data_IF_414002165852
#
_entry.id   IF_414002165852
#
_cell.length_a   1.000
_cell.length_b   1.000
_cell.length_c   1.000
_cell.angle_alpha   90.00
_cell.angle_beta   90.00
_cell.angle_gamma   90.00
#
_symmetry.space_group_name_H-M   'P 1'
#
loop_
_entity.id
_entity.type
_entity.pdbx_description
1 polymer ?
#
# COMPACT_ATOMS: atom_id res chain seq x y z
N UNK A 1 -15.24 91.77 11.05
CA UNK A 1 -15.22 92.18 12.96
C UNK A 1 -15.13 91.29 13.51
N UNK A 2 -14.46 90.19 14.02
CA UNK A 2 -14.77 89.27 15.05
C UNK A 2 -15.01 88.37 14.66
N UNK A 3 -14.21 87.11 14.59
CA UNK A 3 -13.25 86.13 15.84
C UNK A 3 -13.63 85.56 16.45
N UNK A 4 -13.67 83.92 16.06
CA UNK A 4 -13.39 83.15 16.96
C UNK A 4 -13.81 81.13 17.30
N UNK A 5 -13.14 80.63 16.60
CA UNK A 5 -12.62 79.19 16.70
C UNK A 5 -14.33 78.52 17.71
N UNK A 6 -14.14 77.41 17.00
CA UNK A 6 -14.63 76.16 17.56
C UNK A 6 -14.11 75.00 17.25
N UNK A 7 -13.11 73.97 17.41
CA UNK A 7 -12.79 72.39 17.15
C UNK A 7 -14.03 71.74 17.10
N UNK A 8 -14.05 71.34 15.97
CA UNK A 8 -14.98 69.41 16.00
C UNK A 8 -14.54 68.43 15.96
N UNK A 9 -15.40 67.89 17.45
CA UNK A 9 -15.28 66.33 18.19
C UNK A 9 -15.36 65.41 17.34
N UNK A 10 -13.95 64.22 17.33
CA UNK A 10 -14.01 63.25 17.38
C UNK A 10 -14.20 61.81 18.38
N UNK A 11 -14.59 60.86 17.95
CA UNK A 11 -15.18 59.67 19.27
C UNK A 11 -13.42 59.02 19.47
N UNK A 12 -13.64 58.96 20.24
CA UNK A 12 -13.14 58.01 20.84
C UNK A 12 -12.74 56.66 21.18
N UNK A 13 -12.35 55.73 20.39
CA UNK A 13 -12.44 54.23 20.69
C UNK A 13 -11.08 53.79 21.41
N UNK A 14 -11.32 52.92 22.61
CA UNK A 14 -10.20 52.81 23.77
C UNK A 14 -9.74 51.48 22.99
N UNK A 15 -7.45 51.94 22.93
CA UNK A 15 -6.84 50.60 22.72
C UNK A 15 -6.97 49.20 23.42
N UNK A 16 -7.25 47.89 23.25
CA UNK A 16 -6.76 46.40 23.93
C UNK A 16 -5.45 46.52 23.38
N UNK A 17 -4.54 46.53 24.04
CA UNK A 17 -3.14 45.89 23.91
C UNK A 17 -2.74 44.39 23.05
N UNK A 18 -2.25 44.17 21.94
CA UNK A 18 -1.99 43.31 21.09
C UNK A 18 -0.69 42.94 22.20
N UNK A 19 -0.30 41.74 22.52
CA UNK A 19 0.87 41.32 23.12
C UNK A 19 2.02 41.22 21.67
N UNK A 20 2.90 41.54 21.94
CA UNK A 20 3.68 41.23 20.10
C UNK A 20 4.52 39.57 21.09
N UNK A 21 4.43 38.58 20.50
CA UNK A 21 5.06 37.58 20.34
C UNK A 21 6.00 37.64 19.27
N UNK A 22 6.99 37.81 19.56
CA UNK A 22 8.47 37.63 18.66
C UNK A 22 8.60 36.02 17.80
N UNK A 23 8.51 36.67 16.60
CA UNK A 23 9.14 35.98 15.44
C UNK A 23 10.51 34.27 15.91
N UNK A 24 9.66 33.30 16.16
CA UNK A 24 10.55 32.17 16.92
C UNK A 24 11.18 31.54 15.08
N UNK A 25 10.92 31.71 13.71
CA UNK A 25 11.64 31.02 12.79
C UNK A 25 12.15 31.95 11.66
N UNK A 26 13.31 32.78 11.90
CA UNK A 26 14.48 33.13 11.10
C UNK A 26 15.43 32.28 11.45
N UNK A 27 15.82 31.02 10.58
CA UNK A 27 16.77 31.09 9.71
C UNK A 27 16.64 29.86 9.23
N UNK A 28 15.23 29.40 8.29
CA UNK A 28 15.80 28.56 7.02
C UNK A 28 16.36 28.49 5.69
N UNK A 29 17.59 28.42 5.87
CA UNK A 29 18.31 28.61 4.72
C UNK A 29 18.24 27.28 3.58
N UNK A 30 17.57 27.48 2.38
CA UNK A 30 17.29 26.61 1.84
C UNK A 30 18.79 25.61 1.52
N UNK A 31 18.31 24.15 1.96
CA UNK A 31 19.69 23.79 1.39
C UNK A 31 19.70 23.77 -0.34
N UNK A 32 21.23 24.05 -0.59
CA UNK A 32 21.42 24.03 -2.05
C UNK A 32 20.65 23.40 -2.73
N UNK A 33 20.18 22.96 -3.72
CA UNK A 33 19.83 21.88 -4.75
C UNK A 33 21.14 21.53 -5.13
N UNK A 34 21.23 20.09 -4.28
CA UNK A 34 22.52 19.55 -4.94
C UNK A 34 22.43 19.44 -6.38
N UNK A 35 23.16 20.19 -7.28
CA UNK A 35 23.17 19.50 -8.55
C UNK A 35 23.90 18.20 -8.77
N UNK A 36 22.52 17.21 -9.13
CA UNK A 36 22.64 16.09 -9.92
C UNK A 36 24.05 15.60 -10.59
N UNK A 37 25.40 15.40 -9.43
CA UNK A 37 26.70 15.08 -10.37
C UNK A 37 26.59 14.35 -11.49
N UNK A 38 26.31 14.84 -12.92
CA UNK A 38 26.08 13.94 -14.01
C UNK A 38 26.98 12.77 -13.86
N UNK A 39 26.36 11.63 -13.71
CA UNK A 39 26.92 10.03 -13.36
C UNK A 39 27.85 9.91 -14.63
N UNK A 40 29.08 9.77 -14.31
CA UNK A 40 30.15 9.50 -15.40
C UNK A 40 30.13 8.31 -15.71
N UNK A 41 29.05 8.25 -16.80
CA UNK A 41 29.18 6.42 -17.12
C UNK A 41 29.74 6.29 -18.32
N UNK A 42 31.22 5.21 -18.20
CA UNK A 42 32.00 5.25 -19.33
C UNK A 42 31.00 4.54 -20.51
N UNK A 43 30.81 4.84 -21.63
CA UNK A 43 30.41 4.89 -23.03
C UNK A 43 31.16 3.90 -23.35
N UNK A 44 30.09 2.84 -24.23
CA UNK A 44 30.58 1.46 -25.08
C UNK A 44 29.53 0.77 -26.02
N UNK A 45 29.90 0.14 -27.12
CA UNK A 45 29.10 -0.09 -28.10
C UNK A 45 27.88 -0.51 -27.57
N UNK A 46 28.05 -1.68 -26.32
CA UNK A 46 26.72 -2.04 -26.45
C UNK A 46 25.91 -1.39 -25.49
N UNK A 47 26.12 -0.57 -24.49
CA UNK A 47 25.54 0.63 -23.98
C UNK A 47 24.74 1.56 -24.66
N UNK A 48 25.58 2.22 -26.12
CA UNK A 48 24.79 3.00 -26.93
C UNK A 48 23.59 2.15 -27.63
N UNK A 49 23.78 0.67 -28.18
CA UNK A 49 22.82 0.08 -28.58
C UNK A 49 21.58 -0.37 -28.01
N UNK A 50 22.00 -0.29 -26.35
CA UNK A 50 20.95 -0.15 -25.77
C UNK A 50 19.68 1.10 -25.20
N UNK A 51 20.55 2.47 -25.36
CA UNK A 51 20.17 3.65 -25.19
C UNK A 51 19.16 3.95 -27.09
N UNK A 52 19.72 3.34 -27.81
CA UNK A 52 19.09 3.49 -29.33
C UNK A 52 18.40 2.64 -29.25
N UNK A 53 18.29 1.58 -28.73
CA UNK A 53 16.68 0.99 -28.78
C UNK A 53 15.82 1.23 -27.49
N UNK A 54 16.03 1.52 -26.55
CA UNK A 54 15.53 2.62 -25.71
C UNK A 54 14.80 4.00 -26.70
N UNK A 55 15.29 4.60 -27.34
CA UNK A 55 15.07 5.31 -27.73
C UNK A 55 13.61 4.94 -29.02
N UNK A 56 13.38 4.10 -29.79
CA UNK A 56 12.56 3.10 -30.80
C UNK A 56 11.36 3.18 -29.71
N UNK A 57 11.32 3.25 -28.82
CA UNK A 57 9.87 2.31 -28.26
C UNK A 57 9.21 3.70 -27.86
N UNK A 58 7.72 3.53 -28.28
CA UNK A 58 6.90 4.98 -27.70
C UNK A 58 5.69 4.61 -27.26
N UNK A 59 5.47 4.99 -26.37
CA UNK A 59 4.23 5.01 -25.70
C UNK A 59 2.84 5.80 -26.38
N UNK A 60 2.04 5.65 -26.29
CA UNK A 60 0.52 6.18 -26.40
C UNK A 60 0.14 6.62 -28.32
N UNK A 61 -0.45 7.24 -28.38
CA UNK A 61 -1.25 7.87 -29.34
C UNK A 61 -0.23 8.83 -30.20
N UNK A 62 0.29 8.42 -31.34
CA UNK A 62 1.56 9.31 -32.23
C UNK A 62 0.82 10.55 -32.80
N UNK A 63 1.24 11.31 -33.76
CA UNK A 63 0.57 12.57 -34.38
C UNK A 63 -0.24 11.72 -35.41
N UNK A 64 0.25 10.81 -35.97
CA UNK A 64 0.18 10.14 -36.86
C UNK A 64 -0.87 9.12 -36.96
N UNK A 65 -1.61 8.74 -35.70
CA UNK A 65 -3.05 8.49 -34.62
C UNK A 65 -2.79 7.11 -34.69
N UNK A 66 -1.66 6.88 -35.06
CA UNK A 66 -1.27 4.93 -34.54
C UNK A 66 -1.06 5.02 -33.21
N UNK A 67 -1.43 3.76 -32.77
CA UNK A 67 -1.34 4.09 -30.74
C UNK A 67 -0.61 2.89 -30.41
N UNK A 68 0.59 2.74 -29.86
CA UNK A 68 1.31 1.63 -29.66
C UNK A 68 0.79 1.19 -28.29
N UNK A 69 0.89 0.36 -27.51
CA UNK A 69 0.14 -0.35 -26.12
C UNK A 69 1.36 -0.58 -25.93
N UNK A 70 1.16 -0.97 -24.70
CA UNK A 70 2.26 -1.38 -23.31
C UNK A 70 2.84 -2.81 -23.80
N UNK A 71 1.95 -3.35 -24.30
CA UNK A 71 2.17 -4.95 -24.76
C UNK A 71 2.93 -5.47 -26.08
N UNK A 72 2.71 -3.87 -26.81
CA UNK A 72 3.10 -3.76 -28.21
C UNK A 72 4.67 -3.07 -27.99
N UNK A 73 5.09 -2.25 -27.40
CA UNK A 73 6.38 -1.62 -26.62
C UNK A 73 7.20 -3.02 -26.31
N UNK A 74 6.68 -4.11 -25.40
CA UNK A 74 6.98 -4.87 -24.62
C UNK A 74 7.67 -6.39 -25.63
N UNK A 75 6.55 -6.59 -26.52
CA UNK A 75 6.99 -7.54 -27.40
C UNK A 75 8.17 -6.64 -29.00
N UNK A 76 7.97 -5.97 -28.75
CA UNK A 76 9.55 -4.79 -29.61
C UNK A 76 10.40 -5.25 -29.04
N UNK A 77 10.47 -4.31 -27.99
CA UNK A 77 11.62 -4.39 -26.79
C UNK A 77 12.18 -5.85 -26.71
N UNK A 78 11.82 -6.92 -26.60
CA UNK A 78 12.23 -8.28 -26.57
C UNK A 78 12.74 -8.73 -27.54
N UNK A 79 12.25 -8.65 -28.88
CA UNK A 79 12.46 -9.18 -29.81
C UNK A 79 13.80 -7.92 -30.40
N UNK A 80 14.16 -7.28 -29.90
CA UNK A 80 15.57 -6.37 -30.06
C UNK A 80 16.33 -6.49 -28.99
N UNK A 81 16.06 -6.78 -27.68
CA UNK A 81 16.62 -7.62 -26.16
C UNK A 81 18.08 -8.29 -26.86
N UNK A 82 16.83 -9.63 -27.57
CA UNK A 82 17.50 -10.90 -27.79
C UNK A 82 18.76 -10.87 -28.68
N UNK A 83 19.11 -9.81 -29.45
CA UNK A 83 19.91 -9.47 -31.03
C UNK A 83 21.03 -8.72 -30.15
N UNK A 84 20.76 -7.93 -28.84
CA UNK A 84 21.82 -7.15 -28.46
C UNK A 84 23.24 -7.74 -27.83
N UNK A 85 23.09 -8.87 -27.07
CA UNK A 85 24.21 -9.30 -26.50
C UNK A 85 24.88 -8.93 -25.82
N UNK A 86 23.96 -8.55 -24.21
CA UNK A 86 24.52 -8.03 -23.36
C UNK A 86 24.50 -8.66 -22.11
N UNK A 87 25.16 -8.16 -20.72
CA UNK A 87 24.95 -9.04 -19.49
C UNK A 87 24.60 -7.83 -18.12
N UNK A 88 24.77 -8.81 -17.37
CA UNK A 88 23.87 -8.13 -15.82
C UNK A 88 24.49 -6.95 -16.07
N UNK A 89 25.78 -6.73 -16.19
CA UNK A 89 26.83 -5.10 -15.90
C UNK A 89 26.10 -3.91 -16.88
N UNK A 90 25.57 -4.53 -18.27
CA UNK A 90 25.66 -4.12 -19.07
C UNK A 90 24.16 -3.49 -18.55
N UNK A 91 23.11 -4.40 -18.18
CA UNK A 91 21.77 -3.32 -17.83
C UNK A 91 22.00 -2.49 -16.70
N UNK A 92 23.09 -3.16 -15.59
CA UNK A 92 23.15 -1.98 -14.50
C UNK A 92 23.77 -0.97 -14.88
N UNK A 93 24.76 -0.68 -16.09
CA UNK A 93 25.20 0.41 -16.14
C UNK A 93 24.41 1.09 -17.68
N UNK A 94 23.08 0.96 -17.58
CA UNK A 94 22.41 1.38 -18.53
C UNK A 94 21.43 1.97 -17.78
N UNK A 95 20.71 1.23 -16.71
CA UNK A 95 20.13 1.80 -15.63
C UNK A 95 20.87 3.45 -15.01
N UNK A 96 22.15 3.26 -14.92
CA UNK A 96 22.63 4.79 -14.41
C UNK A 96 22.26 5.34 -15.05
N UNK A 97 22.08 5.59 -16.69
CA UNK A 97 22.41 5.92 -18.42
C UNK A 97 20.83 6.56 -18.16
N UNK A 98 20.20 5.67 -17.81
CA UNK A 98 18.39 6.43 -17.68
C UNK A 98 17.95 7.81 -17.48
N UNK A 99 18.85 8.46 -16.54
CA UNK A 99 19.15 9.67 -16.22
C UNK A 99 19.24 10.63 -17.10
N UNK A 100 19.90 10.80 -18.58
CA UNK A 100 19.61 11.20 -19.67
C UNK A 100 18.73 11.21 -20.53
N UNK A 101 17.41 10.39 -19.83
CA UNK A 101 15.69 10.31 -20.52
C UNK A 101 14.86 10.39 -19.76
N UNK A 102 15.08 11.59 -18.34
CA UNK A 102 13.71 11.97 -17.64
C UNK A 102 13.10 13.02 -18.21
N UNK A 103 13.17 13.66 -19.09
CA UNK A 103 12.73 14.94 -19.43
C UNK A 103 11.68 13.97 -20.57
N UNK A 104 11.17 12.67 -20.94
CA UNK A 104 10.59 12.14 -21.73
C UNK A 104 9.69 11.88 -20.86
N UNK A 105 8.33 12.08 -21.52
CA UNK A 105 6.93 12.57 -21.12
C UNK A 105 6.30 11.02 -20.35
N UNK A 106 7.13 9.83 -21.33
CA UNK A 106 6.68 8.81 -21.23
C UNK A 106 7.62 7.52 -19.80
N UNK A 107 8.71 8.38 -19.31
CA UNK A 107 9.55 7.71 -18.95
C UNK A 107 9.57 7.03 -18.00
N UNK A 108 8.89 7.44 -16.67
CA UNK A 108 8.76 6.14 -15.58
C UNK A 108 8.00 4.66 -16.35
N UNK A 109 7.22 4.98 -17.01
CA UNK A 109 6.82 3.73 -17.55
C UNK A 109 7.61 2.68 -18.70
N UNK A 110 8.51 3.59 -19.26
CA UNK A 110 9.23 3.33 -20.20
C UNK A 110 10.26 2.29 -19.67
N UNK A 111 10.89 3.12 -19.11
CA UNK A 111 12.40 3.12 -17.89
C UNK A 111 12.30 1.50 -17.60
N UNK A 112 11.12 1.36 -16.34
CA UNK A 112 10.83 -0.12 -15.97
C UNK A 112 10.58 -1.24 -16.48
N UNK A 113 10.22 -1.06 -17.67
CA UNK A 113 9.65 -1.76 -18.12
C UNK A 113 10.68 -2.14 -18.99
N UNK A 114 11.35 -1.39 -19.88
CA UNK A 114 12.42 -1.91 -20.44
C UNK A 114 13.10 -2.56 -19.82
N UNK A 115 13.78 -2.11 -18.25
CA UNK A 115 14.68 -2.66 -17.90
C UNK A 115 14.03 -4.01 -17.29
N UNK A 116 12.83 -4.45 -17.08
CA UNK A 116 12.67 -5.61 -17.14
C UNK A 116 12.51 -6.95 -18.13
N UNK A 117 12.33 -5.98 -19.53
CA UNK A 117 12.68 -6.89 -20.80
C UNK A 117 14.11 -7.27 -20.66
N UNK A 118 14.93 -6.22 -20.28
CA UNK A 118 16.19 -6.61 -20.37
C UNK A 118 16.68 -7.67 -19.78
N UNK A 119 16.08 -7.44 -18.54
CA UNK A 119 16.05 -8.69 -17.25
C UNK A 119 15.80 -10.31 -17.86
N UNK A 120 14.09 -10.24 -18.10
CA UNK A 120 13.92 -11.13 -18.34
C UNK A 120 14.69 -12.28 -19.70
N UNK A 121 14.93 -11.42 -20.86
CA UNK A 121 16.04 -11.86 -21.98
C UNK A 121 17.16 -12.23 -21.41
N UNK A 122 18.14 -11.65 -20.79
CA UNK A 122 19.08 -11.72 -20.39
C UNK A 122 19.80 -12.69 -19.96
N UNK A 123 20.70 -13.50 -20.37
CA UNK A 123 21.51 -14.44 -19.55
C UNK A 123 21.55 -15.31 -18.26
N UNK A 124 22.35 -13.61 -17.40
CA UNK A 124 22.27 -13.84 -16.27
C UNK A 124 21.41 -14.04 -15.33
N UNK A 125 21.11 -14.66 -14.12
CA UNK A 125 20.80 -15.11 -13.05
C UNK A 125 20.08 -13.43 -12.35
N UNK A 126 21.38 -12.88 -11.76
CA UNK A 126 21.60 -12.00 -10.77
C UNK A 126 21.76 -10.74 -11.58
N UNK A 127 20.93 -9.48 -11.22
CA UNK A 127 20.31 -8.03 -12.08
C UNK A 127 20.88 -7.25 -10.91
N UNK A 128 21.85 -6.22 -11.45
CA UNK A 128 21.58 -4.89 -10.18
C UNK A 128 21.14 -3.79 -10.99
N UNK A 129 20.09 -3.35 -10.63
CA UNK A 129 19.52 -1.89 -11.21
C UNK A 129 19.79 -0.62 -10.11
N UNK A 130 20.77 0.42 -10.90
CA UNK A 130 20.84 2.05 -10.13
C UNK A 130 19.41 2.70 -10.30
N UNK A 131 18.19 2.83 -9.43
CA UNK A 131 17.55 4.22 -9.16
C UNK A 131 17.08 4.97 -8.69
N UNK A 132 18.32 5.23 -7.40
CA UNK A 132 18.30 5.99 -6.13
C UNK A 132 18.46 7.85 -7.38
N UNK A 133 19.15 7.82 -8.27
CA UNK A 133 18.47 8.95 -9.58
C UNK A 133 17.83 9.36 -10.25
N UNK A 134 16.70 7.98 -10.29
CA UNK A 134 15.75 7.98 -11.50
C UNK A 134 14.56 8.89 -10.67
N UNK A 135 13.58 9.46 -11.55
CA UNK A 135 12.03 10.19 -11.31
C UNK A 135 11.36 8.27 -11.43
N UNK A 136 11.44 7.77 -10.15
CA UNK A 136 10.18 6.60 -10.02
C UNK A 136 10.15 5.96 -11.45
N UNK A 137 10.70 4.20 -11.23
CA UNK A 137 10.95 3.86 -12.69
C UNK A 137 9.84 2.86 -12.45
N UNK A 138 8.28 2.98 -13.04
CA UNK A 138 7.61 1.82 -12.87
C UNK A 138 7.54 0.88 -13.53
N UNK A 139 7.08 -0.52 -13.34
CA UNK A 139 7.06 -2.02 -14.06
C UNK A 139 8.53 -2.82 -13.71
N UNK A 140 9.21 -2.06 -12.86
CA UNK A 140 10.16 -2.76 -12.57
C UNK A 140 10.46 -4.61 -11.95
N UNK A 141 10.74 -5.09 -12.81
CA UNK A 141 10.81 -6.93 -12.32
C UNK A 141 9.28 -6.84 -12.84
N UNK A 142 8.71 -6.80 -13.83
CA UNK A 142 7.23 -6.95 -14.23
C UNK A 142 7.99 -8.16 -14.78
N UNK A 143 6.94 -9.16 -14.67
CA UNK A 143 6.67 -10.76 -15.28
C UNK A 143 8.69 -11.59 -14.40
N UNK A 144 9.03 -11.15 -13.94
CA UNK A 144 10.13 -11.82 -13.46
C UNK A 144 10.60 -13.30 -13.04
N UNK A 145 10.97 -13.44 -13.24
CA UNK A 145 12.00 -15.30 -12.84
C UNK A 145 13.36 -15.07 -12.56
N UNK A 146 14.06 -14.13 -12.47
CA UNK A 146 15.45 -13.64 -11.96
C UNK A 146 15.66 -13.19 -10.27
N UNK A 147 16.37 -12.84 -10.07
CA UNK A 147 16.91 -12.21 -9.16
C UNK A 147 17.21 -10.73 -9.05
N UNK A 148 16.96 -9.59 -8.62
CA UNK A 148 16.86 -8.39 -9.32
C UNK A 148 17.24 -7.82 -8.23
N UNK A 149 18.20 -6.74 -7.83
CA UNK A 149 18.66 -5.97 -6.53
C UNK A 149 18.59 -4.38 -7.49
N UNK A 150 17.45 -4.02 -6.70
CA UNK A 150 16.78 -2.05 -6.56
C UNK A 150 17.54 -1.25 -5.88
N UNK A 151 18.89 -0.75 -6.34
CA UNK A 151 19.80 0.44 -5.25
C UNK A 151 19.08 1.84 -5.41
N UNK A 152 17.66 2.12 -4.73
CA UNK A 152 16.70 2.92 -4.99
C UNK A 152 15.79 3.02 -4.70
N UNK A 153 14.72 3.92 -5.21
CA UNK A 153 13.37 3.72 -5.27
C UNK A 153 12.28 3.02 -6.29
N UNK A 154 12.03 2.21 -6.05
CA UNK A 154 11.22 1.70 -7.25
C UNK A 154 9.82 2.54 -7.84
N UNK A 155 9.79 2.53 -8.75
CA UNK A 155 8.33 2.69 -8.76
C UNK A 155 6.85 2.03 -8.75
N UNK A 156 5.79 2.36 -9.08
CA UNK A 156 4.36 1.90 -9.40
C UNK A 156 4.48 0.56 -10.07
N UNK A 157 3.82 -0.57 -9.48
CA UNK A 157 3.45 -1.65 -10.16
C UNK A 157 4.99 -2.70 -10.27
N UNK A 158 5.88 -2.82 -9.60
CA UNK A 158 7.23 -2.85 -9.52
C UNK A 158 6.68 -4.86 -8.80
N UNK A 159 7.35 -5.76 -9.86
CA UNK A 159 6.78 -7.40 -9.35
C UNK A 159 5.41 -7.56 -10.45
N UNK A 160 5.02 -6.38 -11.10
CA UNK A 160 3.56 -6.79 -11.93
C UNK A 160 4.10 -8.12 -12.17
N UNK A 161 2.75 -9.00 -12.11
CA UNK A 161 2.74 -10.49 -12.87
C UNK A 161 3.90 -11.25 -12.50
N UNK A 162 4.55 -11.30 -12.31
CA UNK A 162 5.83 -11.78 -11.25
C UNK A 162 5.71 -13.16 -11.45
N UNK A 163 6.17 -13.99 -11.72
CA UNK A 163 5.89 -15.61 -12.32
C UNK A 163 7.60 -16.43 -10.98
N UNK A 164 7.97 -15.93 -10.80
CA UNK A 164 9.74 -16.52 -9.65
C UNK A 164 10.55 -15.82 -9.28
N UNK A 165 11.51 -16.55 -9.03
CA UNK A 165 12.60 -15.33 -8.28
C UNK A 165 12.77 -14.64 -7.74
N UNK A 166 13.56 -13.63 -7.24
CA UNK A 166 13.61 -12.54 -6.32
C UNK A 166 13.60 -11.05 -6.80
N UNK A 167 12.89 -10.15 -5.85
CA UNK A 167 13.42 -8.48 -6.18
C UNK A 167 13.72 -8.39 -5.00
N UNK A 168 14.43 -7.48 -5.08
CA UNK A 168 14.98 -7.00 -3.25
C UNK A 168 15.10 -4.80 -3.53
N UNK A 169 14.19 -4.36 -2.94
CA UNK A 169 14.02 -2.94 -3.52
C UNK A 169 15.00 -2.94 -1.73
N UNK A 170 16.06 -1.42 -2.30
CA UNK A 170 16.76 -0.62 -1.21
C UNK A 170 16.29 0.66 -1.32
N UNK A 171 15.06 0.77 -0.96
CA UNK A 171 14.38 1.66 -0.73
C UNK A 171 12.90 1.98 -0.87
N UNK A 172 11.67 3.09 -1.45
CA UNK A 172 10.36 2.57 -1.33
C UNK A 172 10.04 1.97 -2.56
N UNK A 173 9.08 1.31 -2.37
CA UNK A 173 7.91 1.04 -3.93
C UNK A 173 7.14 1.85 -3.75
N UNK A 174 6.40 2.03 -5.45
CA UNK A 174 5.19 2.83 -5.79
C UNK A 174 3.85 1.91 -5.18
N UNK A 175 2.65 2.24 -6.32
CA UNK A 175 1.39 1.19 -6.00
C UNK A 175 1.79 0.23 -6.66
N UNK A 176 0.47 -0.63 -6.37
CA UNK A 176 0.45 -1.81 -7.58
C UNK A 176 1.26 -2.52 -6.97
N UNK A 177 2.48 -2.60 -5.84
CA UNK A 177 3.42 -3.57 -5.40
C UNK A 177 3.02 -5.29 -5.66
N UNK A 178 3.42 -5.75 -6.81
CA UNK A 178 3.15 -7.59 -6.57
C UNK A 178 2.14 -7.10 -7.18
N UNK A 179 1.14 -6.55 -7.89
CA UNK A 179 0.36 -7.21 -8.98
C UNK A 179 0.15 -7.79 -9.60
N UNK A 180 -1.22 -8.97 -9.09
CA UNK A 180 -0.95 -10.34 -10.15
C UNK A 180 0.03 -11.03 -9.80
N UNK A 181 0.88 -11.04 -9.12
CA UNK A 181 2.10 -11.75 -8.36
C UNK A 181 1.43 -13.17 -8.38
N UNK A 182 2.19 -14.10 -8.64
CA UNK A 182 1.82 -15.62 -9.35
C UNK A 182 2.75 -16.84 -8.15
N UNK A 183 4.09 -15.90 -8.18
CA UNK A 183 4.93 -16.67 -7.30
C UNK A 183 6.16 -15.69 -7.09
N UNK A 184 7.74 -16.37 -6.66
CA UNK A 184 8.46 -15.64 -5.88
C UNK A 184 8.70 -15.09 -4.81
N UNK A 185 9.42 -13.59 -4.86
CA UNK A 185 9.52 -12.85 -3.47
C UNK A 185 9.83 -11.52 -3.75
N UNK A 186 9.24 -10.70 -3.31
CA UNK A 186 9.65 -9.24 -3.32
C UNK A 186 9.73 -8.53 -1.84
N UNK A 187 10.68 -8.31 -1.47
CA UNK A 187 11.69 -7.33 -0.26
C UNK A 187 11.89 -6.09 -0.37
N UNK A 188 11.07 -5.17 0.49
CA UNK A 188 11.19 -3.61 0.39
C UNK A 188 11.93 -3.41 1.29
N UNK A 189 13.14 -2.54 1.65
CA UNK A 189 13.83 -2.02 2.46
C UNK A 189 13.32 -0.57 2.74
N UNK A 190 12.03 -0.17 2.72
CA UNK A 190 11.52 0.96 2.87
C UNK A 190 9.83 1.07 2.94
N UNK A 191 9.05 1.74 2.94
CA UNK A 191 7.67 2.51 2.34
C UNK A 191 7.03 1.54 1.27
N UNK A 192 6.06 1.22 1.23
CA UNK A 192 5.15 1.01 -0.10
C UNK A 192 4.14 1.55 -0.45
N UNK A 193 3.38 1.98 -1.21
CA UNK A 193 2.52 2.46 -1.60
C UNK A 193 0.93 1.29 -1.59
N UNK A 194 -0.37 1.94 -2.32
CA UNK A 194 -1.45 1.71 -2.23
C UNK A 194 -1.33 0.25 -3.03
N UNK A 195 -2.32 -0.77 -2.29
CA UNK A 195 -2.72 -1.95 -3.42
C UNK A 195 -1.84 -3.03 -3.38
N UNK A 196 -0.95 -3.29 -2.62
CA UNK A 196 0.25 -4.24 -2.32
C UNK A 196 -0.33 -5.61 -2.60
N UNK A 197 0.19 -6.31 -3.49
CA UNK A 197 -0.21 -7.83 -3.45
C UNK A 197 -1.85 -7.53 -4.41
N UNK A 198 -2.32 -6.50 -4.66
CA UNK A 198 -3.60 -6.83 -5.27
C UNK A 198 -3.76 -7.92 -6.27
N UNK A 199 -4.48 -8.97 -6.67
CA UNK A 199 -4.39 -9.78 -7.41
C UNK A 199 -3.84 -11.07 -7.03
N UNK A 200 -2.77 -10.62 -5.97
CA UNK A 200 -1.37 -12.01 -5.62
C UNK A 200 -2.27 -13.45 -5.77
N UNK A 201 -1.83 -14.40 -6.63
CA UNK A 201 -2.24 -15.59 -6.58
C UNK A 201 -0.99 -16.93 -6.14
N UNK A 202 0.56 -16.29 -5.61
CA UNK A 202 1.20 -16.93 -4.70
C UNK A 202 2.30 -16.26 -4.60
N UNK A 203 3.33 -16.50 -4.17
CA UNK A 203 4.61 -15.52 -3.38
C UNK A 203 4.68 -15.03 -2.17
N UNK A 204 5.73 -14.22 -2.41
CA UNK A 204 5.57 -13.57 -0.95
C UNK A 204 6.23 -11.94 -1.09
N UNK A 205 5.47 -11.17 -0.45
CA UNK A 205 6.05 -9.73 -0.39
C UNK A 205 6.13 -9.06 1.11
N UNK A 206 7.14 -8.81 1.34
CA UNK A 206 7.53 -8.18 2.78
C UNK A 206 8.02 -6.84 2.80
N UNK A 207 7.20 -5.85 3.52
CA UNK A 207 7.61 -4.44 3.37
C UNK A 207 8.41 -4.21 4.82
N UNK A 208 9.43 -3.62 5.07
CA UNK A 208 9.80 -3.65 6.08
C UNK A 208 9.75 -1.66 6.74
N UNK A 209 9.58 -1.30 5.60
CA UNK A 209 8.34 0.13 6.43
C UNK A 209 6.98 0.13 6.54
N UNK A 210 6.35 1.23 5.88
CA UNK A 210 4.82 1.41 6.09
C UNK A 210 4.33 0.89 4.95
N UNK A 211 3.33 0.31 4.82
CA UNK A 211 2.24 0.20 3.89
C UNK A 211 0.79 1.08 3.22
N UNK A 212 0.58 1.31 2.36
CA UNK A 212 -0.69 2.39 1.70
C UNK A 212 -2.06 1.34 2.15
N UNK A 213 -3.70 1.98 1.59
CA UNK A 213 -4.36 1.26 1.36
C UNK A 213 -4.58 0.22 0.76
N UNK A 214 -5.45 -0.49 1.06
CA UNK A 214 -5.43 -1.77 0.45
C UNK A 214 -5.21 -2.65 0.53
N UNK A 215 -3.75 -3.08 0.86
CA UNK A 215 -3.13 -4.27 0.87
C UNK A 215 -3.79 -5.52 1.09
N UNK A 216 -3.54 -6.42 0.13
CA UNK A 216 -3.71 -7.90 -0.22
C UNK A 216 -5.40 -7.70 -0.74
N UNK A 217 -5.61 -6.77 -1.03
CA UNK A 217 -7.35 -6.38 -1.64
C UNK A 217 -7.33 -7.30 -2.57
N UNK A 218 -8.61 -8.00 -2.72
CA UNK A 218 -9.12 -8.64 -4.08
C UNK A 218 -10.36 -8.20 -5.12
N UNK A 219 -10.47 -8.21 -6.22
CA UNK A 219 -11.47 -7.63 -6.85
C UNK A 219 -12.47 -8.63 -7.79
N UNK A 220 -11.83 -9.68 -7.55
CA UNK A 220 -12.70 -11.41 -8.39
C UNK A 220 -13.19 -12.30 -7.44
N UNK A 221 -14.38 -12.13 -7.46
CA UNK A 221 -15.12 -13.24 -7.09
C UNK A 221 -14.21 -14.70 -8.06
N UNK A 222 -13.38 -14.99 -9.04
CA UNK A 222 -13.20 -16.08 -9.32
C UNK A 222 -12.30 -16.51 -9.18
N UNK A 223 -10.75 -16.29 -8.53
CA UNK A 223 -9.87 -16.57 -7.86
C UNK A 223 -9.35 -15.95 -7.41
N UNK A 224 -9.60 -16.76 -5.81
CA UNK A 224 -9.22 -16.14 -4.45
C UNK A 224 -7.51 -15.33 -4.36
N UNK A 225 -7.54 -14.23 -3.93
CA UNK A 225 -5.85 -13.85 -3.56
C UNK A 225 -5.64 -15.03 -2.86
N UNK A 226 -4.02 -15.45 -2.90
CA UNK A 226 -2.88 -16.40 -2.23
C UNK A 226 -1.92 -15.97 -2.27
N UNK A 227 -1.02 -15.97 -0.80
CA UNK A 227 0.29 -15.99 -0.94
C UNK A 227 0.37 -14.97 0.63
N UNK A 228 1.62 -14.69 0.95
CA UNK A 228 1.75 -13.63 1.91
C UNK A 228 2.18 -12.63 1.86
N UNK A 229 1.94 -11.64 2.90
CA UNK A 229 2.06 -10.47 2.88
C UNK A 229 2.46 -10.36 3.99
N UNK A 230 3.92 -9.23 4.48
CA UNK A 230 4.02 -9.08 5.93
C UNK A 230 4.55 -7.62 5.65
N UNK A 231 3.94 -6.60 6.35
CA UNK A 231 4.66 -5.49 6.61
C UNK A 231 4.78 -5.20 7.85
N UNK A 232 6.08 -4.72 8.44
CA UNK A 232 7.08 -4.78 9.27
C UNK A 232 6.13 -2.86 10.21
N UNK A 233 5.60 -2.64 9.23
CA UNK A 233 5.28 -0.91 10.19
C UNK A 233 3.93 -1.21 9.89
N UNK A 234 3.28 0.04 9.97
CA UNK A 234 1.86 0.66 9.55
C UNK A 234 1.08 0.28 7.99
N UNK A 235 0.06 -0.38 7.98
CA UNK A 235 -0.69 -0.11 6.89
C UNK A 235 -2.19 0.78 6.94
N UNK A 236 -2.11 1.03 6.05
CA UNK A 236 -3.73 2.33 5.52
C UNK A 236 -4.90 1.04 6.07
N UNK A 237 -6.14 1.79 5.51
CA UNK A 237 -7.22 1.36 5.13
C UNK A 237 -7.40 0.22 4.41
N UNK A 238 -8.59 -0.56 4.39
CA UNK A 238 -9.18 -1.88 3.78
C UNK A 238 -8.13 -3.25 3.86
N UNK A 239 -7.41 -2.79 4.63
CA UNK A 239 -6.18 -4.57 4.77
C UNK A 239 -6.83 -6.01 4.89
N UNK A 240 -6.67 -6.49 3.19
CA UNK A 240 -7.37 -7.74 2.81
C UNK A 240 -8.95 -7.17 2.43
N UNK A 241 -9.32 -6.50 1.84
CA UNK A 241 -10.68 -5.99 1.86
C UNK A 241 -10.85 -7.22 0.50
N UNK A 242 -12.26 -8.00 0.61
CA UNK A 242 -12.55 -9.20 -0.31
C UNK A 242 -11.27 -10.05 -0.27
N UNK A 243 -10.45 -10.39 0.66
CA UNK A 243 -9.73 -11.56 0.90
C UNK A 243 -9.84 -12.82 0.36
N UNK A 244 -9.77 -13.86 -0.11
CA UNK A 244 -10.65 -14.99 -0.09
C UNK A 244 -9.60 -16.35 0.43
N UNK A 245 -7.83 -16.10 0.61
CA UNK A 245 -7.30 -17.06 1.39
C UNK A 245 -5.83 -16.13 1.27
N UNK A 246 -4.75 -17.12 1.86
CA UNK A 246 -3.61 -16.26 1.88
C UNK A 246 -3.62 -16.29 3.86
N UNK A 247 -2.37 -15.30 3.66
CA UNK A 247 -1.62 -14.71 4.93
C UNK A 247 -1.68 -12.79 4.52
N UNK A 248 -1.84 -11.92 5.87
CA UNK A 248 -1.57 -11.05 5.74
C UNK A 248 -0.80 -10.41 6.91
N UNK A 249 -0.05 -9.78 7.39
CA UNK A 249 0.71 -9.72 8.75
C UNK A 249 0.76 -8.26 8.94
N UNK A 250 0.79 -7.23 9.70
CA UNK A 250 0.82 -5.66 9.76
C UNK A 250 1.50 -6.14 11.19
N UNK A 251 3.02 -5.88 11.77
CA UNK A 251 3.15 -5.61 12.79
C UNK A 251 3.24 -4.50 13.42
N UNK A 252 2.59 -2.94 12.77
CA UNK A 252 2.48 -2.05 13.61
C UNK A 252 0.70 -2.22 13.04
N UNK A 253 0.30 -0.93 13.44
CA UNK A 253 -1.14 -0.65 13.32
C UNK A 253 -1.84 -0.49 11.93
N UNK A 254 -3.11 -1.11 11.99
CA UNK A 254 -4.02 -1.14 10.63
C UNK A 254 -5.19 0.37 10.53
N UNK A 255 -5.63 0.49 9.08
CA UNK A 255 -6.48 1.66 9.14
C UNK A 255 -8.08 1.30 9.68
N UNK A 256 -9.12 2.04 9.08
CA UNK A 256 -10.54 0.90 9.10
C UNK A 256 -10.44 0.30 8.07
N UNK A 257 -11.48 -0.35 8.17
CA UNK A 257 -12.04 -1.65 7.41
C UNK A 257 -11.64 -2.85 6.69
N UNK A 258 -10.32 -3.17 8.08
CA UNK A 258 -9.58 -4.47 7.90
C UNK A 258 -10.64 -5.86 7.59
N UNK A 259 -10.15 -6.21 6.82
CA UNK A 259 -10.72 -7.86 6.07
C UNK A 259 -12.26 -7.38 5.67
N UNK A 260 -12.17 -6.12 5.86
CA UNK A 260 -14.18 -6.26 5.26
C UNK A 260 -14.33 -6.63 3.83
N UNK A 261 -15.15 -7.15 3.69
CA UNK A 261 -16.21 -8.72 2.65
C UNK A 261 -15.19 -9.58 2.58
N UNK A 262 -14.21 -10.24 3.52
CA UNK A 262 -13.09 -11.29 3.36
C UNK A 262 -14.39 -12.50 3.57
N UNK A 263 -13.85 -13.29 2.71
CA UNK A 263 -14.29 -14.86 2.26
C UNK A 263 -13.38 -15.93 2.87
N UNK A 264 -12.42 -15.60 3.21
CA UNK A 264 -11.17 -16.76 3.78
C UNK A 264 -9.91 -16.09 3.96
N UNK A 265 -8.75 -16.67 4.05
CA UNK A 265 -7.87 -16.64 4.74
C UNK A 265 -7.24 -16.19 6.45
N UNK A 266 -6.10 -15.64 6.40
CA UNK A 266 -5.78 -15.04 7.85
C UNK A 266 -5.40 -13.52 7.35
N UNK A 267 -5.86 -12.59 8.60
CA UNK A 267 -5.00 -11.12 9.04
C UNK A 267 -4.91 -11.15 10.12
N UNK A 268 -3.38 -10.91 10.44
CA UNK A 268 -2.72 -10.58 11.99
C UNK A 268 -2.36 -9.41 11.74
N UNK A 269 -3.08 -8.64 12.52
CA UNK A 269 -2.82 -7.09 12.94
C UNK A 269 -2.13 -6.96 14.66
N UNK A 270 -0.87 -6.73 15.09
CA UNK A 270 -0.08 -6.55 16.27
C UNK A 270 -0.72 -5.76 16.82
N UNK A 271 -0.40 -4.12 16.01
CA UNK A 271 -0.95 -3.10 16.92
C UNK A 271 -2.73 -3.14 16.59
N UNK A 272 -2.57 -1.78 16.73
CA UNK A 272 -4.65 -1.64 16.70
C UNK A 272 -4.73 -1.41 15.37
N UNK A 273 -6.25 -1.70 15.09
CA UNK A 273 -6.87 -1.13 14.09
C UNK A 273 -8.39 -0.20 14.22
N UNK A 274 -8.77 -0.03 12.90
CA UNK A 274 -9.38 1.49 12.97
C UNK A 274 -11.29 0.77 13.66
N UNK A 275 -12.13 1.58 12.41
CA UNK A 275 -13.51 1.36 12.45
C UNK A 275 -13.57 -0.07 11.72
N UNK A 276 -14.67 -0.80 11.96
CA UNK A 276 -15.13 -1.53 10.95
C UNK A 276 -14.45 -2.81 10.51
N UNK A 277 -13.74 -3.47 11.48
CA UNK A 277 -12.97 -4.36 11.64
C UNK A 277 -13.71 -5.99 11.23
N UNK A 278 -13.49 -7.00 10.35
CA UNK A 278 -14.26 -7.68 9.88
C UNK A 278 -15.61 -7.36 9.13
N UNK A 279 -16.05 -6.30 8.59
CA UNK A 279 -17.15 -5.85 8.28
C UNK A 279 -17.64 -6.94 6.85
N UNK A 280 -19.26 -7.21 6.98
CA UNK A 280 -19.59 -7.98 6.40
C UNK A 280 -18.46 -9.40 5.77
N UNK A 281 -17.79 -9.52 6.39
CA UNK A 281 -16.69 -10.68 6.22
C UNK A 281 -17.71 -12.34 6.01
N UNK A 282 -17.45 -13.36 5.47
CA UNK A 282 -17.99 -14.12 5.31
C UNK A 282 -17.21 -15.97 5.80
N UNK A 283 -16.05 -15.44 5.77
CA UNK A 283 -14.85 -16.60 6.19
C UNK A 283 -14.06 -15.99 6.64
N UNK A 284 -13.17 -16.77 6.91
CA UNK A 284 -11.88 -16.36 7.65
C UNK A 284 -11.18 -16.05 8.74
N UNK A 285 -10.09 -15.44 9.56
CA UNK A 285 -10.35 -15.23 10.26
C UNK A 285 -9.10 -13.85 10.65
N UNK A 286 -9.59 -13.23 11.73
CA UNK A 286 -8.96 -11.90 12.03
C UNK A 286 -8.43 -11.75 13.37
N UNK A 287 -7.22 -11.49 13.41
CA UNK A 287 -6.72 -11.11 14.84
C UNK A 287 -5.84 -9.91 14.37
N UNK A 288 -6.56 -9.23 16.25
CA UNK A 288 -6.27 -7.52 16.48
C UNK A 288 -5.26 -8.03 17.71
N UNK A 289 -4.02 -7.24 17.94
CA UNK A 289 -3.15 -7.20 19.21
C UNK A 289 -3.31 -6.53 20.22
N UNK A 290 -3.74 -5.40 19.46
CA UNK A 290 -4.37 -4.30 20.28
C UNK A 290 -5.75 -3.67 20.37
N UNK A 291 -5.97 -2.92 20.43
CA UNK A 291 -7.40 -2.08 20.12
C UNK A 291 -8.16 -1.94 18.78
N UNK A 292 -9.33 -2.07 19.17
CA UNK A 292 -10.53 -1.87 17.87
C UNK A 292 -11.57 -0.56 18.17
N UNK A 293 -11.54 0.15 17.12
CA UNK A 293 -12.35 1.18 17.10
C UNK A 293 -14.13 0.72 16.80
N UNK A 294 -15.34 1.33 16.63
CA UNK A 294 -16.36 0.85 16.61
C UNK A 294 -16.86 -0.02 15.65
N UNK A 295 -17.89 -0.73 15.41
CA UNK A 295 -18.43 -1.06 14.67
C UNK A 295 -17.53 -2.63 14.16
N UNK A 296 -17.11 -3.49 15.10
CA UNK A 296 -15.92 -4.61 14.83
C UNK A 296 -17.04 -5.75 14.85
N UNK A 297 -16.84 -6.30 13.42
CA UNK A 297 -17.97 -7.32 12.93
C UNK A 297 -19.33 -6.62 12.16
N UNK A 298 -19.40 -5.62 12.15
CA UNK A 298 -20.46 -5.21 11.17
C UNK A 298 -20.99 -5.97 10.24
N UNK A 299 -22.42 -6.36 10.20
CA UNK A 299 -23.25 -7.04 8.85
C UNK A 299 -22.15 -8.29 8.68
N UNK A 300 -21.43 -9.23 9.67
CA UNK A 300 -20.65 -10.45 9.60
C UNK A 300 -21.25 -11.39 9.27
N UNK A 301 -21.04 -11.63 8.05
CA UNK A 301 -21.91 -12.81 7.85
C UNK A 301 -21.44 -14.23 8.09
N UNK A 302 -20.29 -14.84 8.89
CA UNK A 302 -19.37 -16.05 9.41
C UNK A 302 -17.82 -15.66 9.45
N UNK A 303 -16.99 -16.58 9.98
CA UNK A 303 -15.43 -16.18 10.12
C UNK A 303 -15.59 -16.13 11.89
N UNK A 304 -14.43 -16.21 11.73
CA UNK A 304 -13.90 -15.43 13.19
C UNK A 304 -12.70 -14.61 13.54
N UNK A 305 -13.56 -13.64 14.50
CA UNK A 305 -12.55 -11.73 14.68
C UNK A 305 -12.15 -12.30 16.39
N UNK A 306 -10.81 -12.12 16.77
CA UNK A 306 -10.17 -12.40 17.92
C UNK A 306 -9.24 -10.49 17.60
N UNK A 307 -9.76 -10.34 19.14
CA UNK A 307 -9.52 -8.36 19.98
C UNK A 307 -8.97 -9.08 21.32
N UNK A 308 -7.01 -8.87 21.19
CA UNK A 308 -6.60 -8.86 22.32
C UNK A 308 -7.11 -7.92 23.71
N UNK A 309 -7.06 -6.71 22.76
CA UNK A 309 -7.74 -5.40 23.28
C UNK A 309 -9.33 -4.93 23.49
N UNK A 310 -9.37 -3.83 23.64
CA UNK A 310 -10.70 -3.53 23.93
C UNK A 310 -11.54 -2.92 22.42
N UNK A 311 -12.73 -3.16 22.53
CA UNK A 311 -13.50 -2.71 21.05
C UNK A 311 -14.42 -1.78 21.19
N UNK A 312 -14.52 -0.87 20.19
CA UNK A 312 -15.70 0.48 20.65
C UNK A 312 -17.19 -0.11 20.34
N UNK A 313 -17.98 0.88 20.15
CA UNK A 313 -19.19 0.57 20.36
C UNK A 313 -19.76 -0.34 18.94
N UNK A 314 -20.84 -0.61 18.82
CA UNK A 314 -21.79 -2.03 18.10
C UNK A 314 -21.03 -2.80 17.96
N UNK A 315 -20.48 -2.97 18.77
CA UNK A 315 -19.62 -4.46 18.04
C UNK A 315 -20.74 -5.92 18.01
N UNK A 316 -20.70 -6.60 16.48
CA UNK A 316 -21.04 -7.47 16.05
C UNK A 316 -22.68 -6.94 15.56
N UNK A 317 -22.75 -5.36 15.55
CA UNK A 317 -23.77 -4.95 14.90
C UNK A 317 -24.39 -5.65 13.85
N UNK A 318 -25.75 -6.02 13.59
CA UNK A 318 -26.54 -6.70 12.52
C UNK A 318 -25.48 -8.15 11.76
N UNK A 319 -24.49 -8.50 12.70
CA UNK A 319 -24.43 -9.92 12.23
C UNK A 319 -25.36 -11.20 12.18
N UNK A 320 -24.90 -12.10 11.52
CA UNK A 320 -25.66 -13.52 11.09
C UNK A 320 -25.16 -14.36 11.51
N UNK A 321 -23.86 -14.67 12.09
CA UNK A 321 -22.99 -16.03 12.32
C UNK A 321 -21.54 -15.49 12.19
N UNK A 322 -20.99 -16.56 13.04
CA UNK A 322 -19.65 -16.28 13.28
C UNK A 322 -19.30 -16.35 14.71
N UNK A 323 -18.12 -16.09 15.52
CA UNK A 323 -17.51 -15.71 16.46
C UNK A 323 -16.38 -14.43 16.52
N UNK A 324 -17.06 -13.49 17.40
CA UNK A 324 -15.95 -12.18 18.30
C UNK A 324 -15.58 -12.72 19.43
N UNK A 325 -14.43 -12.66 19.61
CA UNK A 325 -13.83 -12.61 21.13
C UNK A 325 -12.74 -10.87 21.03
N UNK A 326 -13.10 -10.73 22.47
CA UNK A 326 -12.98 -9.57 22.57
C UNK A 326 -12.45 -9.55 24.06
N UNK A 327 -11.01 -9.66 24.04
CA UNK A 327 -10.03 -9.82 25.79
C UNK A 327 -10.49 -8.50 26.47
N UNK A 328 -10.24 -7.70 25.93
CA UNK A 328 -10.57 -6.33 26.84
C UNK A 328 -12.18 -5.71 27.47
N UNK A 329 -12.72 -4.14 26.78
CA UNK A 329 -13.80 -4.02 27.18
C UNK A 329 -14.43 -3.86 26.00
N UNK A 330 -16.05 -3.94 26.18
CA UNK A 330 -16.91 -3.74 25.02
C UNK A 330 -17.62 -2.16 24.83
N UNK A 331 -17.53 -1.66 24.14
CA UNK A 331 -18.31 -0.42 24.16
C UNK A 331 -20.08 -0.56 24.20
N UNK A 332 -20.80 0.86 24.07
CA UNK A 332 -22.15 0.41 24.06
C UNK A 332 -22.94 -0.41 22.61
N UNK A 333 -23.85 -0.78 22.62
CA UNK A 333 -24.71 -1.62 22.01
C UNK A 333 -24.45 -3.13 21.51
N UNK A 334 -23.19 -3.73 22.40
CA UNK A 334 -22.83 -4.78 21.48
C UNK A 334 -24.16 -6.00 21.44
N UNK A 335 -23.73 -6.60 20.38
CA UNK A 335 -25.10 -7.20 19.62
C UNK A 335 -26.08 -6.75 18.99
N UNK A 336 -26.36 -5.24 18.90
CA UNK A 336 -27.22 -4.84 18.04
C UNK A 336 -27.36 -5.60 16.57
N UNK A 337 -28.95 -5.85 17.07
CA UNK A 337 -29.14 -6.42 15.65
C UNK A 337 -28.58 -7.90 15.16
N UNK A 338 -28.08 -8.94 15.61
CA UNK A 338 -27.92 -10.22 15.37
C UNK A 338 -29.01 -10.63 15.21
N UNK A 339 -29.31 -11.68 14.22
CA UNK A 339 -30.46 -11.89 13.34
C UNK A 339 -30.28 -13.41 13.17
N UNK A 340 -29.40 -14.44 12.95
CA UNK A 340 -29.17 -15.63 12.55
C UNK A 340 -28.38 -16.81 13.18
N UNK A 341 -28.07 -16.15 14.51
CA UNK A 341 -26.91 -16.86 15.42
C UNK A 341 -25.46 -16.30 15.29
N UNK A 342 -24.94 -17.25 15.84
CA UNK A 342 -22.96 -16.81 16.70
C UNK A 342 -22.95 -16.33 17.62
N UNK A 343 -21.71 -16.22 18.03
CA UNK A 343 -21.22 -15.92 19.25
C UNK A 343 -20.32 -14.60 19.23
N UNK A 344 -20.30 -13.96 20.59
CA UNK A 344 -19.74 -12.92 21.00
C UNK A 344 -19.20 -13.14 22.40
N UNK A 345 -18.15 -13.20 22.44
CA UNK A 345 -17.19 -13.03 23.80
C UNK A 345 -16.58 -12.54 24.41
N UNK A 346 -16.64 -12.01 25.67
CA UNK A 346 -15.85 -10.57 26.39
C UNK A 346 -15.47 -10.80 27.96
N UNK A 347 -14.14 -10.71 27.28
CA UNK A 347 -13.20 -10.95 28.51
C UNK A 347 -13.41 -10.23 29.59
N UNK A 348 -13.66 -8.67 29.54
CA UNK A 348 -13.69 -7.85 30.59
C UNK A 348 -15.10 -7.11 30.41
N UNK A 349 -15.47 -5.88 30.91
CA UNK A 349 -16.44 -5.03 30.48
C UNK A 349 -17.53 -5.11 29.86
N UNK A 350 -19.22 -4.75 29.61
CA UNK A 350 -19.52 -5.10 28.46
C UNK A 350 -20.45 -3.32 29.03
N UNK A 351 -20.29 -2.34 27.89
CA UNK A 351 -21.23 -1.35 29.11
C UNK A 351 -22.51 -1.21 28.69
N UNK A 352 -23.02 -1.66 27.41
CA UNK A 352 -24.54 -1.81 27.12
C UNK A 352 -24.65 -3.10 26.24
N UNK A 353 -25.74 -3.85 26.34
CA UNK A 353 -26.21 -5.11 24.90
C UNK A 353 -27.31 -4.21 24.28
N UNK A 354 -26.85 -4.51 23.00
CA UNK A 354 -27.86 -3.91 21.74
C UNK A 354 -29.27 -5.30 21.58
N UNK A 355 -30.23 -4.39 20.91
CA UNK A 355 -31.19 -5.71 20.50
C UNK A 355 -30.96 -6.87 20.09
N UNK A 356 -30.46 -7.92 20.82
CA UNK A 356 -30.28 -8.99 20.44
C UNK A 356 -31.35 -9.87 19.43
N UNK A 357 -31.80 -10.25 18.45
CA UNK A 357 -32.77 -10.41 18.00
C UNK A 357 -32.31 -12.68 18.34
N UNK A 358 -31.46 -12.73 17.76
CA UNK A 358 -30.44 -14.85 17.69
C UNK A 358 -29.18 -14.54 17.99
N UNK A 359 -28.72 -15.25 18.91
CA UNK A 359 -27.45 -15.48 18.88
C UNK A 359 -26.74 -15.34 20.71
N UNK A 360 -25.76 -15.67 21.12
CA UNK A 360 -24.93 -15.50 21.88
C UNK A 360 -24.24 -14.84 22.66
N UNK A 361 -24.59 -14.33 23.52
CA UNK A 361 -23.25 -13.22 24.32
C UNK A 361 -22.60 -13.97 25.57
N UNK A 362 -21.48 -14.20 25.64
CA UNK A 362 -20.84 -14.50 26.96
C UNK A 362 -19.82 -13.50 27.57
N UNK A 363 -19.78 -13.30 28.70
CA UNK A 363 -19.20 -12.19 29.84
C UNK A 363 -18.60 -12.90 30.57
N UNK A 364 -16.85 -13.03 30.74
CA UNK A 364 -16.17 -13.50 31.43
C UNK A 364 -16.52 -15.35 31.48
N UNK A 365 -16.59 -15.61 30.30
CA UNK A 365 -17.43 -16.97 30.27
C UNK A 365 -18.34 -17.78 30.54
N UNK A 366 -19.21 -16.43 31.14
CA UNK A 366 -20.87 -17.51 31.57
C UNK A 366 -21.74 -16.47 30.69
N UNK A 367 -22.52 -17.36 29.96
CA UNK A 367 -23.65 -17.12 29.09
C UNK A 367 -25.00 -15.53 29.90
N UNK A 368 -24.81 -15.13 28.98
CA UNK A 368 -25.85 -13.53 29.53
C UNK A 368 -27.00 -13.48 29.04
N UNK A 369 -27.16 -13.82 27.32
CA UNK A 369 -27.59 -13.64 25.98
C UNK A 369 -27.76 -14.44 25.63
N UNK A 370 -29.21 -15.51 25.36
CA UNK A 370 -29.13 -16.51 24.72
C UNK A 370 -30.27 -16.32 24.21
N UNK A 371 -30.90 -16.04 22.79
CA UNK A 371 -32.27 -15.36 22.28
C UNK A 371 -31.86 -17.05 20.85
#
# INVERSE_FOLDING_TARGET
MAGASVKGHGIVVPKTPVLAVANRFQRYKPEEEKAVRKVDVKEDEVLNRLKDTFRTLKYGKEPDGTYTTFEDNRKLAAGLAAQLGYTAADVERFSVALVEFQDMRDFSRKAGMFLSVLINEGKDSDYTVQTAHLEKPNDVGSENTKNITVNGNAGDYTGHNMKGGTITVNGNAGNYLGYEMGNGSITVNGNAGDEIGRVMSGGTITVNGDAGDHVGCDIQDRYPTTGTIVVKGNAGNQVGEKMGAGSITVEGNAGDHVGREMRGGTITVMGNAGTGVGASMSGGSITVGGNVRDALGLQMLAGSITVKGDAGEVCGQEMMRGSIIVEGNIGDGCGSGMWMGGEIHVGSEVRSIGGVICGKIFHKGKLIVDK
#
